data_IF_493693562882
#
_entry.id   IF_493693562882
#
_cell.length_a   1.000
_cell.length_b   1.000
_cell.length_c   1.000
_cell.angle_alpha   90.00
_cell.angle_beta   90.00
_cell.angle_gamma   90.00
#
_symmetry.space_group_name_H-M   'P 1'
#
loop_
_entity.id
_entity.type
_entity.pdbx_description
1 polymer ?
#
# COMPACT_ATOMS: atom_id res chain seq x y z
N UNK A 1 -12.73 -12.63 25.95
CA UNK A 1 -11.72 -12.20 25.75
C UNK A 1 -12.10 -11.29 24.20
N UNK A 2 -11.86 -10.29 23.90
CA UNK A 2 -12.53 -9.65 22.65
C UNK A 2 -11.54 -9.15 21.71
N UNK A 3 -10.79 -10.00 21.02
CA UNK A 3 -10.02 -9.17 20.11
C UNK A 3 -9.99 -7.63 20.04
N UNK A 4 -9.16 -6.56 20.39
CA UNK A 4 -8.94 -5.96 20.34
C UNK A 4 -8.60 -5.31 18.17
N UNK A 5 -9.31 -5.84 17.80
CA UNK A 5 -9.86 -5.27 16.27
C UNK A 5 -10.53 -4.39 15.97
N UNK A 6 -10.22 -3.17 16.81
CA UNK A 6 -10.96 -1.91 16.57
C UNK A 6 -10.28 -1.83 15.42
N UNK A 7 -11.55 -1.13 14.26
CA UNK A 7 -11.35 -0.90 12.92
C UNK A 7 -10.08 0.02 12.29
N UNK A 8 -8.68 -0.73 11.19
CA UNK A 8 -7.64 -0.65 11.05
C UNK A 8 -7.93 0.67 10.59
N UNK A 9 -9.29 0.78 9.81
CA UNK A 9 -9.63 2.21 9.03
C UNK A 9 -10.01 3.20 9.64
N UNK A 10 -10.25 2.88 11.34
CA UNK A 10 -10.23 4.63 12.13
C UNK A 10 -8.54 4.96 12.45
N UNK A 11 -7.87 3.90 12.49
CA UNK A 11 -6.39 4.13 12.77
C UNK A 11 -5.39 4.97 11.66
N UNK A 12 -6.00 4.15 10.29
CA UNK A 12 -5.31 5.13 8.53
C UNK A 12 -6.47 6.13 9.00
N UNK A 13 -7.61 6.18 9.07
CA UNK A 13 -8.32 7.71 8.60
C UNK A 13 -7.55 8.78 9.64
N UNK A 14 -7.00 8.78 10.75
CA UNK A 14 -5.97 9.43 11.50
C UNK A 14 -4.60 9.62 11.14
N UNK A 15 -4.07 8.83 10.96
CA UNK A 15 -2.44 8.99 10.11
C UNK A 15 -2.73 9.25 8.56
N UNK A 16 -3.77 9.18 7.85
CA UNK A 16 -3.58 9.64 6.51
C UNK A 16 -3.51 10.90 6.21
N UNK A 17 -2.83 12.02 6.82
CA UNK A 17 -2.86 13.18 6.89
C UNK A 17 -1.81 13.69 6.26
N UNK A 18 -0.52 12.77 6.46
CA UNK A 18 0.66 12.49 6.22
C UNK A 18 0.77 11.83 4.61
N UNK A 19 -0.13 11.20 4.13
CA UNK A 19 0.13 10.55 3.23
C UNK A 19 0.13 11.39 1.93
N UNK A 20 -0.80 12.45 1.74
CA UNK A 20 -1.55 12.81 0.28
C UNK A 20 -0.59 14.68 0.34
N UNK A 21 -0.33 14.66 -0.42
CA UNK A 21 0.15 16.47 -0.40
C UNK A 21 -0.68 17.52 -0.09
N UNK A 22 0.62 18.53 0.50
CA UNK A 22 -0.12 19.60 1.18
C UNK A 22 -1.01 20.56 0.10
N UNK A 23 -2.05 20.25 0.13
CA UNK A 23 -3.10 21.04 -1.12
C UNK A 23 -4.23 20.30 -1.63
N UNK A 24 -4.43 18.74 -1.50
CA UNK A 24 -5.42 18.08 -1.38
C UNK A 24 -6.45 18.59 -0.12
N UNK A 25 -7.82 18.38 -0.68
CA UNK A 25 -8.84 19.05 0.79
C UNK A 25 -8.93 18.54 1.97
N UNK A 26 -7.57 18.49 2.67
CA UNK A 26 -7.65 17.55 4.00
C UNK A 26 -7.29 16.49 3.64
N UNK A 27 -7.02 15.15 4.89
CA UNK A 27 -7.11 14.12 4.62
C UNK A 27 -8.66 12.88 3.78
N UNK A 28 -7.79 11.74 3.13
CA UNK A 28 -8.80 11.36 2.39
C UNK A 28 -10.14 11.06 3.64
N UNK A 29 -11.41 11.55 2.48
CA UNK A 29 -12.83 11.67 2.84
C UNK A 29 -13.03 9.95 3.52
N UNK A 30 -13.87 9.59 4.12
CA UNK A 30 -13.64 7.53 4.07
C UNK A 30 -14.78 7.53 2.68
N UNK A 31 -14.84 8.32 2.43
CA UNK A 31 -15.94 8.11 0.85
C UNK A 31 -14.91 7.71 -0.32
N UNK A 32 -13.77 8.72 0.05
CA UNK A 32 -12.53 8.66 -1.31
C UNK A 32 -11.95 7.48 -1.17
N UNK A 33 -11.31 7.07 0.67
CA UNK A 33 -11.05 5.96 0.42
C UNK A 33 -10.16 5.04 -0.67
N UNK A 34 -11.56 4.31 -1.00
CA UNK A 34 -11.61 3.47 -1.66
C UNK A 34 -10.93 3.35 -3.47
N UNK A 35 -11.50 4.10 -3.68
CA UNK A 35 -10.65 5.51 -5.02
C UNK A 35 -9.32 5.80 -5.12
N UNK A 36 -9.07 5.92 -3.93
CA UNK A 36 -7.64 6.09 -3.75
C UNK A 36 -6.80 4.86 -3.22
N UNK A 37 -7.16 3.79 -2.98
CA UNK A 37 -6.42 2.81 -3.18
C UNK A 37 -6.74 2.01 -4.39
N UNK A 38 -8.24 2.60 -4.96
CA UNK A 38 -7.59 2.16 -6.19
C UNK A 38 -6.54 2.33 -7.65
N UNK A 39 -6.70 3.58 -7.18
CA UNK A 39 -5.83 4.98 -8.17
C UNK A 39 -4.15 4.17 -7.59
N UNK A 40 -3.86 4.23 -6.25
CA UNK A 40 -2.82 3.56 -5.73
C UNK A 40 -2.18 1.99 -6.46
N UNK A 41 -2.95 1.39 -6.35
CA UNK A 41 -3.02 -0.22 -7.07
C UNK A 41 -2.37 -0.10 -8.72
N UNK A 42 -3.56 0.89 -9.10
CA UNK A 42 -3.23 0.96 -11.02
C UNK A 42 -2.43 1.84 -11.41
N UNK A 43 -1.87 2.87 -10.55
CA UNK A 43 -1.14 4.00 -10.61
C UNK A 43 -0.34 4.77 -9.93
N UNK A 44 0.43 4.28 -8.96
CA UNK A 44 1.21 4.99 -7.69
C UNK A 44 1.68 6.51 -8.24
N UNK A 45 1.99 6.39 -9.19
CA UNK A 45 3.04 7.64 -9.53
C UNK A 45 1.85 8.70 -10.15
N UNK A 46 0.63 8.34 -10.73
CA UNK A 46 -0.41 9.23 -11.01
C UNK A 46 -0.80 9.69 -9.59
N UNK A 47 -0.89 8.77 -8.64
CA UNK A 47 -1.19 9.25 -7.03
C UNK A 47 -1.22 10.60 -6.60
N UNK A 48 -1.68 11.50 -5.97
CA UNK A 48 -1.92 12.90 -5.17
C UNK A 48 -1.14 12.39 -3.58
N UNK A 49 -0.14 11.88 -3.65
CA UNK A 49 0.92 11.04 -2.74
C UNK A 49 2.04 12.16 -2.30
N UNK A 50 2.33 12.38 -1.52
CA UNK A 50 3.22 13.16 -0.47
C UNK A 50 4.29 13.04 -1.43
N UNK A 51 5.59 13.90 -1.25
CA UNK A 51 7.05 13.08 -1.81
C UNK A 51 7.94 12.53 -1.09
N UNK A 52 7.57 12.92 0.19
CA UNK A 52 7.83 11.70 1.46
C UNK A 52 7.64 10.36 1.08
N UNK A 53 6.20 10.28 0.74
CA UNK A 53 5.34 8.59 0.78
C UNK A 53 5.72 8.00 -0.81
N UNK A 54 6.20 9.15 -1.97
CA UNK A 54 6.53 9.29 -3.15
C UNK A 54 7.74 8.80 -3.39
N UNK A 55 9.01 8.83 -2.67
CA UNK A 55 10.29 8.45 -2.31
C UNK A 55 10.40 7.07 -1.36
N UNK A 56 9.54 6.86 -1.16
CA UNK A 56 9.50 5.17 -0.35
C UNK A 56 8.60 4.36 -1.61
N UNK A 57 7.73 4.49 -2.34
CA UNK A 57 7.20 3.53 -3.19
C UNK A 57 7.93 3.62 -4.38
N UNK A 58 8.85 4.80 -4.62
CA UNK A 58 10.11 4.16 -5.36
C UNK A 58 10.89 3.41 -5.54
N UNK A 59 11.16 3.35 -4.27
CA UNK A 59 12.06 2.05 -3.19
C UNK A 59 11.55 1.03 -2.98
N UNK A 60 9.99 0.72 -2.82
CA UNK A 60 9.35 -0.41 -2.85
C UNK A 60 9.79 -0.92 -4.59
N UNK A 61 9.11 -0.07 -5.44
CA UNK A 61 9.67 -0.68 -6.76
C UNK A 61 11.02 -0.97 -7.29
N UNK A 62 12.05 -0.28 -6.80
CA UNK A 62 13.54 -1.35 -6.78
C UNK A 62 13.84 -2.68 -6.31
N UNK A 63 13.20 -2.63 -5.05
CA UNK A 63 13.51 -3.74 -4.57
C UNK A 63 12.53 -4.99 -4.79
N UNK A 64 11.15 -4.57 -5.45
CA UNK A 64 10.91 -5.48 -6.31
C UNK A 64 11.14 -5.62 -7.55
N UNK A 65 12.09 -4.69 -8.14
CA UNK A 65 12.28 -5.23 -9.69
C UNK A 65 13.77 -5.37 -9.51
N UNK A 66 14.62 -5.05 -8.52
CA UNK A 66 15.97 -5.00 -9.01
C UNK A 66 16.58 -4.84 -7.93
N UNK A 67 16.39 -6.10 -6.65
CA UNK A 67 16.63 -5.80 -5.11
C UNK A 67 18.20 -5.88 -5.00
N UNK A 68 18.76 -6.26 -6.31
CA UNK A 68 20.53 -6.73 -6.47
C UNK A 68 21.05 -4.83 -6.65
N UNK A 69 20.72 -4.41 -7.09
CA UNK A 69 21.17 -2.98 -7.48
C UNK A 69 20.72 -1.73 -5.82
N UNK A 70 19.80 -2.37 -4.92
CA UNK A 70 19.92 -1.31 -4.02
C UNK A 70 21.14 -1.36 -3.16
N UNK A 71 21.32 -0.09 -2.78
CA UNK A 71 22.51 0.62 -1.95
C UNK A 71 22.63 1.67 -0.66
N UNK A 72 23.46 2.07 -0.06
CA UNK A 72 23.29 2.76 1.04
C UNK A 72 23.10 4.24 0.51
N UNK A 73 22.53 4.42 -1.19
CA UNK A 73 22.45 5.94 -1.24
C UNK A 73 20.95 5.47 -1.28
N UNK A 74 20.10 4.75 -1.64
CA UNK A 74 19.10 4.83 -1.13
C UNK A 74 18.15 5.39 -0.13
N UNK A 75 18.94 4.40 1.00
CA UNK A 75 18.49 4.82 2.46
C UNK A 75 18.88 6.14 2.62
N UNK A 76 20.27 6.85 2.21
CA UNK A 76 20.45 7.89 2.57
C UNK A 76 18.70 9.05 1.76
N UNK A 77 18.69 8.76 0.38
CA UNK A 77 17.45 9.55 -0.04
C UNK A 77 16.76 9.52 0.77
N UNK A 78 15.56 8.56 1.64
CA UNK A 78 14.80 8.37 2.20
C UNK A 78 14.80 9.43 3.75
N UNK A 79 15.92 8.91 4.42
CA UNK A 79 16.36 9.91 5.69
C UNK A 79 16.28 11.38 4.84
N UNK A 80 16.94 11.84 3.66
CA UNK A 80 16.60 13.34 3.72
C UNK A 80 15.26 13.16 3.56
N UNK A 81 13.74 12.29 2.88
CA UNK A 81 12.74 12.77 2.89
C UNK A 81 11.95 13.05 4.16
N UNK A 82 13.06 12.49 4.91
CA UNK A 82 12.19 12.86 6.62
C UNK A 82 11.73 11.25 7.10
N UNK A 83 12.23 10.03 6.59
CA UNK A 83 11.75 8.54 7.36
C UNK A 83 12.89 8.53 8.21
N UNK A 84 12.52 7.91 9.40
CA UNK A 84 13.64 7.48 11.04
C UNK A 84 13.86 6.26 10.09
N UNK A 85 14.89 5.68 10.45
CA UNK A 85 15.50 4.40 10.62
C UNK A 85 14.68 3.18 10.49
N UNK A 86 13.91 3.48 11.56
CA UNK A 86 12.93 2.27 11.77
C UNK A 86 11.69 2.10 10.96
N UNK A 87 11.23 3.23 10.86
CA UNK A 87 10.48 2.83 9.19
C UNK A 87 10.93 2.95 7.93
N UNK A 88 11.92 3.06 7.68
CA UNK A 88 12.88 2.53 6.51
C UNK A 88 12.99 0.96 6.91
N UNK A 89 13.08 0.32 7.91
CA UNK A 89 13.73 -1.22 8.38
C UNK A 89 11.96 -1.85 8.06
N UNK A 90 11.08 -1.00 8.94
CA UNK A 90 9.86 -1.76 8.67
C UNK A 90 9.12 -1.62 7.16
N UNK A 91 9.61 -1.05 6.29
CA UNK A 91 8.72 -1.00 5.04
C UNK A 91 9.39 -1.66 4.50
N UNK A 92 10.74 -1.74 4.38
CA UNK A 92 11.90 -3.09 3.42
C UNK A 92 11.27 -4.76 4.37
N UNK A 93 11.03 -4.83 5.34
CA UNK A 93 10.52 -5.81 6.11
C UNK A 93 9.03 -6.25 5.40
N UNK A 94 8.18 -5.05 4.85
CA UNK A 94 6.82 -5.57 4.27
C UNK A 94 6.63 -5.83 2.73
N UNK A 95 7.25 -5.13 2.63
CA UNK A 95 8.26 -4.66 0.80
C UNK A 95 8.59 -6.46 0.75
N UNK A 96 9.71 -6.81 1.39
CA UNK A 96 10.37 -8.44 1.03
C UNK A 96 9.84 -9.00 1.42
N UNK A 97 8.74 -9.32 2.49
CA UNK A 97 7.35 -10.52 2.65
C UNK A 97 6.63 -10.42 1.55
N UNK A 98 5.52 -9.56 1.48
CA UNK A 98 5.25 -9.54 0.03
C UNK A 98 5.88 -10.10 -1.51
N UNK A 99 7.17 -9.57 -1.63
CA UNK A 99 7.96 -10.19 -2.60
C UNK A 99 8.02 -12.01 -2.40
N UNK A 100 8.48 -12.37 -1.30
CA UNK A 100 8.64 -13.72 -0.80
C UNK A 100 7.25 -14.40 -1.17
N UNK A 101 6.35 -13.97 -0.27
CA UNK A 101 5.23 -14.81 -0.53
C UNK A 101 4.44 -14.90 -2.16
N UNK A 102 4.29 -13.80 -2.45
CA UNK A 102 4.18 -13.76 -4.32
C UNK A 102 4.68 -14.94 -4.73
N UNK A 103 5.97 -14.96 -4.57
CA UNK A 103 6.91 -16.21 -5.42
C UNK A 103 6.53 -17.25 -5.16
N UNK A 104 6.04 -17.79 -3.52
CA UNK A 104 5.60 -19.08 -3.50
C UNK A 104 4.17 -19.35 -3.86
N UNK A 105 3.68 -18.22 -3.98
CA UNK A 105 2.38 -18.52 -4.56
C UNK A 105 2.44 -18.22 -5.95
N UNK A 106 2.86 -18.33 -6.95
CA UNK A 106 3.21 -18.11 -8.30
C UNK A 106 3.94 -19.23 -8.58
N UNK A 107 5.06 -20.01 -7.69
CA UNK A 107 5.62 -20.90 -7.93
C UNK A 107 4.68 -22.48 -7.48
N UNK A 108 3.92 -22.16 -6.69
CA UNK A 108 2.72 -23.55 -6.76
C UNK A 108 1.85 -23.62 -7.04
N UNK A 109 1.38 -22.72 -8.13
CA UNK A 109 0.52 -22.25 -8.82
C UNK A 109 -0.90 -21.85 -8.08
N UNK A 110 -0.90 -21.33 -6.89
CA UNK A 110 -1.93 -21.22 -6.13
C UNK A 110 -2.97 -20.26 -6.77
N UNK A 111 -4.22 -20.87 -7.08
CA UNK A 111 -5.17 -19.74 -7.74
C UNK A 111 -5.92 -18.86 -6.99
N UNK A 112 -6.56 -17.76 -7.16
CA UNK A 112 -7.61 -16.94 -6.49
C UNK A 112 -8.41 -17.59 -6.09
N UNK A 113 -8.97 -17.26 -4.64
CA UNK A 113 -10.15 -18.06 -4.80
C UNK A 113 -11.24 -17.27 -5.51
N UNK A 114 -12.07 -18.77 -6.05
CA UNK A 114 -13.63 -18.00 -6.59
C UNK A 114 -14.47 -17.51 -5.54
N UNK A 115 -15.28 -16.21 -5.95
CA UNK A 115 -16.01 -15.31 -5.24
C UNK A 115 -15.27 -14.48 -4.48
N UNK A 116 -13.76 -14.35 -4.79
CA UNK A 116 -13.12 -12.78 -3.92
C UNK A 116 -13.18 -11.96 -4.96
N UNK A 117 -13.89 -10.96 -4.86
CA UNK A 117 -13.39 -9.65 -5.65
C UNK A 117 -11.94 -9.47 -5.78
N UNK A 118 -11.64 -8.79 -6.92
CA UNK A 118 -9.93 -8.48 -7.71
C UNK A 118 -10.06 -7.00 -6.55
N UNK A 119 -9.22 -7.63 -5.86
CA UNK A 119 -8.64 -5.82 -4.37
C UNK A 119 -8.57 -4.91 -5.67
N UNK A 120 -9.29 -4.27 -5.48
CA UNK A 120 -8.90 -2.65 -6.41
C UNK A 120 -10.18 -2.08 -7.32
N UNK A 121 -10.96 -3.30 -7.49
CA UNK A 121 -12.30 -3.01 -7.99
C UNK A 121 -13.21 -2.94 -7.32
N UNK A 122 -14.87 -2.04 -7.42
CA UNK A 122 -16.04 -2.18 -7.23
C UNK A 122 -16.55 -4.14 -7.05
N UNK A 123 -16.91 -3.90 -5.83
CA UNK A 123 -17.81 -4.83 -5.67
C UNK A 123 -18.63 -5.03 -6.47
N UNK A 124 -19.41 -5.71 -7.70
CA UNK A 124 -20.19 -6.07 -8.26
C UNK A 124 -21.65 -5.69 -7.34
N UNK A 125 -22.51 -4.82 -7.41
CA UNK A 125 -23.82 -5.04 -6.24
C UNK A 125 -24.22 -6.71 -6.18
N UNK A 126 -24.20 -6.76 -5.00
CA UNK A 126 -25.01 -7.75 -4.19
C UNK A 126 -26.43 -7.99 -4.13
N UNK A 127 -26.55 -7.65 -5.61
CA UNK A 127 -28.46 -7.59 -5.93
C UNK A 127 -28.13 -8.56 -6.82
N UNK A 128 -27.76 -10.25 -6.65
CA UNK A 128 -28.70 -10.86 -7.83
C UNK A 128 -28.02 -12.12 -6.67
N UNK A 129 -28.77 -12.75 -5.64
CA UNK A 129 -29.33 -13.71 -5.23
C UNK A 129 -30.49 -13.97 -4.43
N UNK A 130 -31.79 -13.65 -5.19
CA UNK A 130 -32.63 -14.04 -4.86
C UNK A 130 -32.83 -15.65 -5.02
N UNK A 131 -32.23 -16.27 -4.27
CA UNK A 131 -33.23 -17.54 -4.12
C UNK A 131 -33.29 -17.64 -1.76
#
# INVERSE_FOLDING_TARGET
>A
MQAHANDLRVEVEKDSAGLVEAGTAGPIPPAGCDAFVHQAVSDWRGCPVSDKVRVILEYAEKITRVPASCCQNDVHRLRTAGWSDAAIHDAVQVIAYFNYINRVADALGVELESGLPMWGHPRANAIDSGI
#
